data_IF_417718216990
#
_entry.id   IF_417718216990
#
_cell.length_a   1.000
_cell.length_b   1.000
_cell.length_c   1.000
_cell.angle_alpha   90.00
_cell.angle_beta   90.00
_cell.angle_gamma   90.00
#
_symmetry.space_group_name_H-M   'P 1'
#
loop_
_entity.id
_entity.type
_entity.pdbx_description
1 polymer ?
#
# COMPACT_ATOMS: atom_id res chain seq x y z
N UNK A 1 -20.87 7.92 -3.43
CA UNK A 1 -20.18 9.48 -2.58
C UNK A 1 -21.13 10.63 -2.85
N UNK A 2 -21.48 10.91 -2.19
CA UNK A 2 -22.02 12.48 -2.16
C UNK A 2 -21.25 13.61 -2.76
N UNK A 3 -19.89 13.48 -3.61
CA UNK A 3 -19.03 14.47 -4.04
C UNK A 3 -19.24 14.26 -5.54
N UNK A 4 -19.26 15.56 -6.82
CA UNK A 4 -19.69 15.95 -7.68
C UNK A 4 -18.51 15.79 -8.83
N UNK A 5 -17.50 15.91 -8.36
CA UNK A 5 -15.70 15.53 -8.75
C UNK A 5 -15.05 14.86 -8.10
N UNK A 6 -14.21 14.43 -7.92
CA UNK A 6 -12.67 14.38 -7.43
C UNK A 6 -11.95 15.36 -6.55
N UNK A 7 -11.89 16.51 -7.48
CA UNK A 7 -11.34 17.21 -6.52
C UNK A 7 -9.43 16.82 -5.74
N UNK A 8 -8.90 16.25 -6.49
CA UNK A 8 -7.61 16.37 -6.28
C UNK A 8 -7.54 15.43 -4.63
N UNK A 9 -8.72 14.63 -3.68
CA UNK A 9 -8.64 14.22 -2.69
C UNK A 9 -8.33 13.30 -2.33
N UNK A 10 -7.09 12.87 -2.23
CA UNK A 10 -6.89 11.71 -0.88
C UNK A 10 -6.67 11.66 0.30
N UNK A 11 -7.15 10.30 1.00
CA UNK A 11 -7.70 9.78 2.21
C UNK A 11 -6.78 8.80 2.98
N UNK A 12 -6.41 8.69 3.87
CA UNK A 12 -5.96 7.56 4.36
C UNK A 12 -6.54 7.42 6.29
N UNK A 13 -7.04 6.22 6.40
CA UNK A 13 -7.58 5.56 7.47
C UNK A 13 -6.39 4.61 8.19
N UNK A 14 -5.62 5.79 9.13
CA UNK A 14 -4.68 5.23 9.87
C UNK A 14 -5.35 4.54 11.03
N UNK A 15 -4.44 3.62 11.54
CA UNK A 15 -4.78 2.50 12.95
C UNK A 15 -4.24 3.36 13.75
N UNK A 16 -4.77 3.68 14.98
CA UNK A 16 -3.62 4.88 15.80
C UNK A 16 -2.55 4.05 16.24
N UNK A 17 -2.09 3.17 16.01
CA UNK A 17 -0.80 2.49 16.63
C UNK A 17 0.52 2.07 15.54
N UNK A 18 1.80 1.84 16.14
CA UNK A 18 2.87 1.33 15.02
C UNK A 18 3.11 -0.35 15.15
N UNK A 19 3.20 -0.88 14.49
CA UNK A 19 3.55 -2.20 14.26
C UNK A 19 4.98 -2.56 13.34
N UNK A 20 5.89 -4.01 14.13
CA UNK A 20 6.92 -4.42 13.52
C UNK A 20 6.51 -5.53 12.88
N UNK A 21 5.88 -6.46 13.79
CA UNK A 21 6.14 -8.18 12.69
C UNK A 21 4.47 -8.32 13.23
N UNK A 22 3.64 -8.46 11.71
CA UNK A 22 2.74 -9.03 12.14
C UNK A 22 2.07 -9.65 10.75
N UNK A 23 0.58 -10.77 10.65
CA UNK A 23 0.12 -10.76 9.46
C UNK A 23 -0.89 -10.08 9.85
N UNK A 24 -1.25 -9.23 8.64
CA UNK A 24 -2.86 -8.24 8.32
C UNK A 24 -3.40 -9.70 6.96
N UNK A 25 -4.94 -9.85 7.38
CA UNK A 25 -5.55 -10.70 6.43
C UNK A 25 -6.91 -10.12 5.99
N UNK A 26 -7.19 -9.33 5.06
CA UNK A 26 -8.74 -8.85 4.21
C UNK A 26 -9.09 -9.66 3.47
N UNK A 27 -10.06 -8.90 2.81
CA UNK A 27 -11.20 -9.07 2.14
C UNK A 27 -11.70 -7.70 1.35
N UNK A 28 -11.55 -7.61 0.13
CA UNK A 28 -11.63 -6.04 -0.35
C UNK A 28 -12.08 -6.15 -2.28
N UNK A 29 -13.04 -5.91 -2.34
CA UNK A 29 -13.61 -5.43 -3.73
C UNK A 29 -14.11 -4.23 -4.31
N UNK A 30 -13.46 -3.99 -5.58
CA UNK A 30 -13.75 -2.74 -6.35
C UNK A 30 -15.34 -2.49 -6.54
N UNK A 31 -16.01 -1.60 -6.52
CA UNK A 31 -17.24 -1.40 -6.59
C UNK A 31 -17.85 -0.33 -7.86
N UNK A 32 -18.88 -0.22 -8.42
CA UNK A 32 -19.36 0.64 -9.40
C UNK A 32 -18.06 1.34 -10.47
N UNK A 33 -18.37 2.62 -10.04
CA UNK A 33 -17.37 3.82 -11.83
C UNK A 33 -16.56 4.50 -10.77
N UNK A 34 -15.41 4.87 -10.83
CA UNK A 34 -14.81 5.58 -10.35
C UNK A 34 -15.19 6.93 -10.45
N UNK A 35 -15.06 8.09 -9.50
CA UNK A 35 -15.49 9.60 -9.69
C UNK A 35 -14.97 10.00 -10.60
N UNK A 36 -16.17 11.19 -11.32
CA UNK A 36 -16.10 12.18 -12.22
C UNK A 36 -14.30 12.95 -12.18
N UNK A 37 -13.67 12.83 -12.75
CA UNK A 37 -11.94 13.68 -13.12
C UNK A 37 -11.43 13.22 -11.83
N UNK A 38 -11.18 11.91 -11.57
CA UNK A 38 -10.74 11.11 -11.32
C UNK A 38 -9.04 10.81 -12.28
N UNK A 39 -8.24 10.56 -11.76
CA UNK A 39 -7.08 10.07 -12.42
C UNK A 39 -6.77 8.66 -13.14
N UNK A 40 -6.59 8.65 -14.44
CA UNK A 40 -6.57 7.86 -15.47
C UNK A 40 -5.88 6.42 -14.52
N UNK A 41 -4.83 6.49 -14.01
CA UNK A 41 -4.41 5.36 -13.44
C UNK A 41 -4.78 4.82 -11.97
N UNK A 42 -5.66 5.73 -11.77
CA UNK A 42 -6.28 5.24 -10.54
C UNK A 42 -7.90 4.60 -10.76
N UNK A 43 -7.93 4.06 -11.54
CA UNK A 43 -9.53 3.03 -12.07
C UNK A 43 -9.17 2.05 -11.20
N UNK A 44 -9.94 1.45 -10.70
CA UNK A 44 -9.79 0.58 -9.36
C UNK A 44 -8.71 -0.08 -8.95
N UNK A 45 -8.38 1.57 -8.46
CA UNK A 45 -7.08 1.31 -7.52
C UNK A 45 -6.89 1.68 -5.95
N UNK A 46 -6.19 1.24 -5.09
CA UNK A 46 -6.37 1.47 -3.82
C UNK A 46 -5.48 0.76 -3.06
N UNK A 47 -5.07 0.75 -2.02
CA UNK A 47 -3.98 0.15 -1.10
C UNK A 47 -4.04 0.28 -0.10
N UNK A 48 -3.17 -0.40 0.62
CA UNK A 48 -2.50 0.07 2.10
C UNK A 48 -1.24 0.23 2.33
N UNK A 49 -0.98 0.93 3.28
CA UNK A 49 0.70 1.77 3.48
C UNK A 49 0.92 1.11 4.50
N UNK A 50 1.66 0.35 4.67
CA UNK A 50 2.91 -0.75 5.43
C UNK A 50 3.68 0.12 6.16
N UNK A 51 4.24 0.47 7.48
CA UNK A 51 5.44 1.15 7.45
C UNK A 51 5.48 2.68 7.48
N UNK A 52 4.27 3.20 7.29
CA UNK A 52 3.81 4.67 7.27
C UNK A 52 4.32 4.89 8.15
N UNK A 53 4.79 6.59 7.93
CA UNK A 53 5.45 7.44 8.51
C UNK A 53 4.12 7.90 9.67
N UNK A 54 3.82 8.92 10.93
CA UNK A 54 3.11 9.21 11.62
C UNK A 54 2.25 9.78 10.79
N UNK A 55 0.60 9.64 11.30
CA UNK A 55 -0.57 10.85 10.50
C UNK A 55 -0.55 12.42 10.62
N UNK A 56 0.44 12.07 11.98
CA UNK A 56 1.08 13.64 12.57
C UNK A 56 2.31 14.41 11.86
N UNK A 57 3.03 13.54 11.52
CA UNK A 57 4.31 14.45 10.41
C UNK A 57 3.98 14.06 9.42
N UNK A 58 2.42 14.11 8.45
CA UNK A 58 2.03 14.55 6.98
C UNK A 58 1.89 15.82 7.06
N UNK A 59 2.23 16.04 6.07
CA UNK A 59 2.11 17.72 5.60
C UNK A 59 0.73 17.69 4.91
N UNK A 60 -0.36 18.97 5.43
CA UNK A 60 -1.47 19.14 5.20
C UNK A 60 -1.86 18.65 3.51
N UNK A 61 -1.41 18.97 2.54
CA UNK A 61 -1.03 18.75 1.32
C UNK A 61 -0.37 17.35 0.72
N UNK A 62 0.41 16.54 1.73
CA UNK A 62 0.89 15.34 1.11
C UNK A 62 -0.39 14.04 0.75
N UNK A 63 -0.16 13.74 -0.53
CA UNK A 63 -1.30 12.98 -1.21
C UNK A 63 -0.86 11.60 -0.68
N UNK A 64 0.50 11.10 -0.01
CA UNK A 64 0.75 9.69 0.22
C UNK A 64 1.70 9.74 1.28
N UNK A 65 1.22 9.12 2.79
CA UNK A 65 2.21 9.19 3.78
C UNK A 65 3.68 8.19 3.09
N UNK A 66 4.69 8.92 3.59
CA UNK A 66 6.03 7.96 3.00
C UNK A 66 6.07 6.85 3.98
N UNK A 67 6.68 5.62 3.35
CA UNK A 67 6.40 4.47 3.68
C UNK A 67 6.39 3.39 2.29
N UNK A 68 5.62 2.10 2.82
CA UNK A 68 5.53 1.15 1.56
C UNK A 68 4.29 0.46 1.02
N UNK A 69 4.00 1.39 0.04
CA UNK A 69 2.05 1.22 -0.55
C UNK A 69 2.55 -0.07 -1.23
N UNK A 70 1.05 -0.61 -0.32
CA UNK A 70 0.34 -2.42 -0.99
C UNK A 70 -0.70 -2.04 -1.90
N UNK A 71 -0.31 -2.19 -3.39
CA UNK A 71 -1.42 -1.79 -4.38
C UNK A 71 -2.35 -2.26 -4.49
N UNK A 72 -3.50 -2.02 -3.99
CA UNK A 72 -4.90 -2.85 -4.73
C UNK A 72 -5.25 -2.83 -5.88
N UNK A 73 -5.30 -3.43 -6.75
CA UNK A 73 -6.05 -3.13 -8.42
C UNK A 73 -7.23 -4.12 -8.51
N UNK A 74 -7.87 -3.98 -9.29
CA UNK A 74 -8.99 -4.55 -9.42
C UNK A 74 -8.51 -4.44 -10.70
N UNK A 75 -9.01 -5.70 -12.13
CA UNK A 75 -9.32 -6.21 -13.40
C UNK A 75 -10.45 -4.89 -14.11
N UNK A 76 -10.26 -4.52 -15.37
CA UNK A 76 -10.40 -3.66 -16.01
C UNK A 76 -11.20 -4.02 -17.94
N UNK A 77 -11.39 -5.36 -17.17
CA UNK A 77 -11.77 -6.12 -18.50
C UNK A 77 -11.20 -6.02 -19.76
N UNK A 78 -9.55 -6.23 -19.62
CA UNK A 78 -8.34 -5.52 -20.63
C UNK A 78 -6.97 -6.08 -20.09
N UNK A 79 -6.71 -6.98 -20.79
CA UNK A 79 -5.53 -7.51 -20.35
C UNK A 79 -5.15 -8.20 -19.20
N UNK A 80 -3.39 -7.93 -18.96
CA UNK A 80 -3.47 -8.63 -17.46
C UNK A 80 -3.35 -7.25 -16.55
N UNK A 81 -3.53 -7.32 -15.33
CA UNK A 81 -3.07 -6.28 -14.43
C UNK A 81 -2.93 -7.25 -12.91
N UNK A 82 -1.92 -7.27 -12.65
CA UNK A 82 -1.65 -8.12 -11.33
C UNK A 82 -2.39 -7.08 -9.80
N UNK A 83 -2.88 -7.82 -8.73
CA UNK A 83 -2.95 -6.65 -7.46
C UNK A 83 -1.73 -7.06 -6.64
N UNK A 84 -2.02 -6.56 -5.47
CA UNK A 84 -0.62 -6.40 -4.28
C UNK A 84 0.25 -6.35 -5.20
N UNK A 85 0.69 -5.29 -5.60
CA UNK A 85 1.84 -4.90 -6.02
C UNK A 85 2.43 -4.41 -4.98
N UNK A 86 3.73 -3.80 -5.26
CA UNK A 86 4.77 -3.44 -4.18
C UNK A 86 4.90 -1.55 -4.75
N UNK A 87 4.67 -0.83 -4.62
CA UNK A 87 5.28 0.65 -4.93
C UNK A 87 6.10 1.11 -3.39
N UNK A 88 7.30 2.24 -3.76
CA UNK A 88 7.72 2.85 -3.06
C UNK A 88 7.22 4.76 -2.85
N UNK A 89 6.88 4.89 -1.64
CA UNK A 89 6.37 6.21 -1.48
C UNK A 89 7.40 6.70 -0.57
N UNK A 90 8.11 7.72 -1.00
CA UNK A 90 9.94 8.01 -0.42
C UNK A 90 10.12 6.73 0.24
N UNK A 91 10.51 6.08 -0.46
CA UNK A 91 10.99 5.04 0.19
C UNK A 91 11.12 4.02 -1.35
N UNK A 92 12.02 2.62 -0.85
CA UNK A 92 12.89 2.03 -1.77
C UNK A 92 12.62 0.43 -1.05
N UNK A 93 12.43 -0.66 -1.66
CA UNK A 93 12.48 -1.52 -1.08
C UNK A 93 13.17 -3.16 -1.95
N UNK A 94 14.09 -3.93 -1.29
CA UNK A 94 15.12 -4.90 -1.65
C UNK A 94 14.70 -6.45 -2.04
N UNK A 95 15.41 -6.42 -2.55
CA UNK A 95 15.04 -8.18 -3.46
C UNK A 95 16.29 -8.81 -3.91
N UNK A 96 16.78 -9.69 -3.47
CA UNK A 96 17.95 -10.62 -3.67
C UNK A 96 19.21 -9.81 -3.27
N UNK A 97 18.92 -9.08 -2.66
CA UNK A 97 19.87 -8.02 -2.10
C UNK A 97 20.49 -6.66 -3.23
N UNK A 98 19.52 -6.56 -3.97
CA UNK A 98 19.29 -5.60 -5.17
C UNK A 98 18.13 -4.55 -5.15
N UNK A 99 18.00 -3.27 -5.14
CA UNK A 99 17.34 -2.69 -5.12
C UNK A 99 15.84 -2.86 -5.92
N UNK A 100 14.55 -3.07 -5.49
CA UNK A 100 13.82 -3.37 -6.90
C UNK A 100 14.13 -2.20 -7.63
N UNK A 101 13.54 -2.58 -9.11
CA UNK A 101 13.39 -0.65 -9.77
C UNK A 101 12.40 -0.18 -10.03
N UNK A 102 12.18 1.16 -10.06
CA UNK A 102 10.70 1.67 -10.56
C UNK A 102 10.50 1.97 -9.23
N UNK A 103 8.79 2.57 -9.51
CA UNK A 103 8.25 3.16 -8.57
C UNK A 103 7.22 1.99 -7.77
N UNK A 104 6.57 1.49 -8.89
CA UNK A 104 5.76 -0.08 -8.55
C UNK A 104 6.51 -1.41 -9.12
N UNK A 105 6.57 -2.08 -8.34
CA UNK A 105 6.71 -3.71 -8.37
C UNK A 105 5.63 -4.41 -8.66
N UNK A 106 5.39 -5.19 -9.96
CA UNK A 106 4.53 -5.83 -9.62
C UNK A 106 4.20 -7.79 -9.16
N UNK A 107 3.03 -7.89 -8.41
CA UNK A 107 3.27 -9.28 -8.18
C UNK A 107 2.92 -10.55 -9.31
N UNK A 108 3.06 -11.84 -8.81
CA UNK A 108 2.51 -12.51 -10.26
C UNK A 108 1.19 -13.40 -9.83
N UNK A 109 0.36 -12.66 -8.74
CA UNK A 109 -1.39 -12.35 -8.83
C UNK A 109 -1.81 -12.77 -9.85
N UNK A 110 -2.94 -13.34 -10.35
CA UNK A 110 -4.10 -13.10 -11.25
C UNK A 110 -4.76 -11.64 -11.10
N UNK A 111 -4.91 -11.57 -12.13
CA UNK A 111 -6.22 -10.71 -12.87
C UNK A 111 -7.74 -10.79 -12.12
N UNK A 112 -8.10 -10.08 -11.28
CA UNK A 112 -9.58 -10.00 -10.66
C UNK A 112 -10.76 -9.13 -11.82
N UNK A 113 -11.16 -9.49 -12.14
CA UNK A 113 -12.21 -8.73 -13.19
C UNK A 113 -14.09 -8.79 -11.93
N UNK A 114 -14.59 -7.60 -12.43
CA UNK A 114 -15.77 -7.80 -12.15
C UNK A 114 -15.78 -7.05 -10.35
N UNK A 115 -17.02 -7.05 -9.89
CA UNK A 115 -16.83 -6.22 -8.55
C UNK A 115 -17.14 -7.57 -7.66
N UNK A 116 -15.97 -8.27 -7.25
CA UNK A 116 -15.76 -9.88 -6.93
C UNK A 116 -15.05 -9.28 -5.77
N UNK A 117 -14.98 -10.27 -4.67
CA UNK A 117 -14.33 -10.11 -3.49
C UNK A 117 -12.69 -11.14 -3.86
N UNK A 118 -11.95 -10.37 -3.17
CA UNK A 118 -10.45 -10.77 -3.60
C UNK A 118 -10.53 -10.94 -1.93
N UNK A 119 -9.55 -12.05 -1.20
CA UNK A 119 -9.01 -12.58 -0.70
C UNK A 119 -7.41 -12.01 -0.35
N UNK A 120 -6.29 -11.45 0.17
CA UNK A 120 -5.67 -10.81 0.18
C UNK A 120 -4.71 -10.72 1.94
N UNK A 121 -3.61 -11.00 1.51
CA UNK A 121 -2.44 -10.91 2.86
C UNK A 121 -1.01 -10.86 2.82
N UNK A 122 -1.26 -10.25 3.49
CA UNK A 122 0.12 -9.29 4.14
C UNK A 122 1.24 -9.63 4.62
N UNK A 123 2.44 -10.36 5.41
CA UNK A 123 2.95 -10.61 6.25
C UNK A 123 4.47 -10.13 6.45
N UNK A 124 4.39 -9.07 7.29
CA UNK A 124 5.85 -7.93 7.59
C UNK A 124 6.70 -8.59 8.90
N UNK A 125 7.90 -8.54 8.40
CA UNK A 125 8.67 -9.09 9.53
C UNK A 125 9.99 -8.27 10.11
N UNK A 126 9.27 -6.61 10.41
CA UNK A 126 9.95 -5.75 10.55
C UNK A 126 10.30 -5.08 9.27
N UNK A 127 11.89 -4.89 9.51
CA UNK A 127 13.00 -4.88 8.44
C UNK A 127 12.95 -5.56 7.46
N UNK A 128 13.24 -7.01 7.79
CA UNK A 128 13.15 -8.21 7.51
C UNK A 128 12.26 -8.25 6.14
N UNK A 129 11.89 -9.98 5.91
CA UNK A 129 11.10 -9.99 4.99
C UNK A 129 9.73 -9.94 4.84
N UNK A 130 9.09 -9.31 3.66
CA UNK A 130 7.52 -9.14 3.54
C UNK A 130 7.22 -9.89 2.30
N UNK A 131 5.67 -10.24 2.50
CA UNK A 131 5.71 -11.51 1.55
C UNK A 131 3.63 -11.04 1.44
N UNK A 132 3.72 -10.99 -0.08
CA UNK A 132 2.19 -10.97 -0.39
C UNK A 132 1.33 -12.09 -0.25
N UNK A 133 0.20 -11.86 0.05
CA UNK A 133 -0.68 -13.38 -0.42
C UNK A 133 -2.01 -13.12 -0.84
N UNK A 134 -2.42 -13.63 -2.28
CA UNK A 134 -3.58 -13.47 -3.06
C UNK A 134 -4.30 -14.67 -3.05
N UNK A 135 -5.72 -15.09 -2.18
CA UNK A 135 -6.14 -16.11 -2.74
C UNK A 135 -5.56 -17.81 -1.82
N UNK A 136 -4.68 -17.26 -0.68
CA UNK A 136 -3.79 -17.98 -0.16
C UNK A 136 -2.18 -17.96 -0.79
N UNK A 137 -2.51 -17.64 -1.90
CA UNK A 137 -0.52 -17.91 -2.58
C UNK A 137 0.04 -17.01 -2.58
N UNK A 138 1.49 -17.07 -1.97
CA UNK A 138 2.27 -15.77 -2.22
C UNK A 138 2.65 -15.84 -3.34
N UNK A 139 2.33 -14.13 -3.77
CA UNK A 139 2.86 -13.65 -5.05
C UNK A 139 3.75 -12.48 -5.33
N UNK A 140 4.03 -12.22 -3.86
CA UNK A 140 5.59 -11.35 -4.06
C UNK A 140 5.96 -11.67 -2.76
N UNK A 141 6.67 -11.47 -2.78
CA UNK A 141 8.28 -11.29 -1.44
C UNK A 141 9.14 -10.53 -1.68
N UNK A 142 9.66 -9.74 -0.99
CA UNK A 142 10.64 -8.87 -0.80
C UNK A 142 11.23 -8.64 0.46
N UNK A 143 11.96 -7.82 0.64
CA UNK A 143 12.82 -7.04 2.02
C UNK A 143 13.57 -5.92 2.14
N UNK A 144 13.85 -5.51 3.36
CA UNK A 144 14.28 -4.33 3.90
C UNK A 144 13.92 -2.89 3.18
N UNK A 145 12.59 -2.59 3.48
CA UNK A 145 12.29 -1.38 2.87
C UNK A 145 13.16 0.00 4.04
N UNK A 146 13.47 1.05 3.42
CA UNK A 146 14.15 2.09 3.57
C UNK A 146 13.94 3.41 2.50
N UNK A 147 13.61 4.31 3.25
CA UNK A 147 13.30 5.29 2.73
C UNK A 147 14.13 6.39 2.33
N UNK A 148 13.71 6.76 1.02
CA UNK A 148 14.76 7.31 -0.16
C UNK A 148 15.44 8.62 0.21
N UNK A 149 16.72 8.95 0.64
CA UNK A 149 17.30 9.96 1.44
C UNK A 149 17.39 11.26 -0.06
N UNK A 150 17.06 10.83 -1.14
CA UNK A 150 16.65 11.53 -2.46
C UNK A 150 15.34 12.64 -2.34
N UNK A 151 14.41 11.91 -1.55
CA UNK A 151 12.88 12.58 -1.65
C UNK A 151 13.16 13.58 -0.75
N UNK A 152 12.36 14.78 -1.03
CA UNK A 152 13.00 15.54 -0.15
C UNK A 152 11.95 15.52 1.20
N UNK A 153 10.41 14.74 1.09
CA UNK A 153 9.87 14.65 2.06
C UNK A 153 10.79 13.28 3.36
N UNK A 154 11.12 12.58 2.80
CA UNK A 154 11.79 10.85 3.05
C UNK A 154 13.10 11.33 4.41
N UNK A 155 13.67 12.65 3.45
CA UNK A 155 14.89 13.29 3.82
C UNK A 155 14.45 13.73 5.04
N UNK A 156 13.54 14.58 5.14
CA UNK A 156 13.35 14.92 6.57
C UNK A 156 12.91 14.61 7.93
N UNK A 157 11.84 13.39 6.96
CA UNK A 157 11.60 12.37 8.15
C UNK A 157 12.85 11.34 8.68
N UNK A 158 14.26 11.41 7.77
CA UNK A 158 15.22 10.85 8.51
C UNK A 158 15.80 11.30 9.06
N UNK A 159 16.17 12.87 8.95
CA UNK A 159 16.72 14.06 9.85
C UNK A 159 16.02 14.04 11.38
N UNK A 160 14.34 13.56 11.20
CA UNK A 160 13.37 13.51 12.43
C UNK A 160 13.65 12.34 13.41
N UNK A 161 13.79 11.34 12.82
CA UNK A 161 13.32 10.13 13.38
C UNK A 161 15.19 9.40 13.50
N UNK A 162 15.99 9.64 12.69
CA UNK A 162 17.60 9.56 12.98
C UNK A 162 17.30 8.21 12.15
N UNK A 163 16.47 7.25 11.87
CA UNK A 163 16.50 5.86 11.00
C UNK A 163 16.32 6.19 9.48
N UNK A 164 16.83 5.16 8.76
CA UNK A 164 16.62 4.90 6.97
C UNK A 164 15.70 3.90 6.84
N UNK A 165 16.10 2.52 7.62
CA UNK A 165 15.26 1.52 7.66
C UNK A 165 13.87 1.89 8.10
N UNK A 166 12.72 0.80 7.46
CA UNK A 166 11.69 1.38 7.81
C UNK A 166 11.59 -0.35 8.44
N UNK A 167 11.65 -0.56 9.83
CA UNK A 167 11.70 -1.46 10.59
C UNK A 167 9.91 -1.75 11.40
N UNK A 168 9.73 -0.50 11.71
CA UNK A 168 8.08 -0.57 12.43
C UNK A 168 7.26 0.99 11.48
N UNK A 169 6.06 1.38 11.87
CA UNK A 169 4.78 2.23 11.43
C UNK A 169 3.97 1.97 11.66
N UNK A 170 3.19 2.50 11.10
CA UNK A 170 1.21 2.97 11.41
C UNK A 170 1.39 1.74 10.01
N UNK A 171 -0.36 1.65 9.96
CA UNK A 171 -0.91 0.69 8.71
C UNK A 171 -1.59 1.86 8.41
N UNK A 172 -2.29 2.16 6.82
CA UNK A 172 -3.01 3.08 6.68
C UNK A 172 -4.15 2.28 5.40
N UNK A 173 -5.35 2.79 5.26
CA UNK A 173 -6.23 2.40 3.88
C UNK A 173 -6.27 3.57 3.08
N UNK A 174 -5.68 3.72 2.00
CA UNK A 174 -5.81 4.63 1.06
C UNK A 174 -7.24 4.62 0.52
N UNK A 175 -7.62 5.89 0.40
CA UNK A 175 -8.85 6.45 -0.39
C UNK A 175 -8.13 6.92 -1.17
N UNK A 176 -8.40 6.36 -2.85
CA UNK A 176 -8.16 7.37 -4.03
C UNK A 176 -9.70 7.81 -4.66
N UNK A 177 -9.48 7.35 -5.91
CA UNK A 177 -10.76 8.48 -6.53
C UNK A 177 -12.23 6.55 -7.32
N UNK A 178 -11.62 5.74 -7.04
CA UNK A 178 -12.50 4.24 -7.05
C UNK A 178 -13.12 4.07 -5.66
N UNK A 179 -14.26 3.94 -5.62
CA UNK A 179 -14.99 2.95 -4.73
C UNK A 179 -14.71 1.59 -4.41
N UNK A 180 -14.41 1.54 -3.44
CA UNK A 180 -14.06 0.13 -2.57
C UNK A 180 -14.23 -0.31 -1.37
N UNK A 181 -14.65 -1.45 -1.03
CA UNK A 181 -15.52 -1.58 0.38
C UNK A 181 -14.35 -3.18 0.62
N UNK A 182 -13.88 -2.84 1.99
CA UNK A 182 -12.90 -4.07 2.82
C UNK A 182 -14.32 -4.55 4.02
N UNK A 183 -13.70 -5.98 3.94
CA UNK A 183 -14.05 -6.52 5.06
C UNK A 183 -13.15 -7.65 5.46
N UNK A 184 -13.56 -8.23 6.56
CA UNK A 184 -12.79 -9.25 7.48
C UNK A 184 -11.34 -8.68 7.87
N UNK A 185 -10.96 -7.71 8.01
CA UNK A 185 -9.53 -6.87 8.46
C UNK A 185 -9.33 -7.45 9.95
N UNK A 186 -8.27 -8.02 9.77
CA UNK A 186 -7.59 -9.03 10.49
C UNK A 186 -6.67 -8.63 11.05
N UNK A 187 -5.84 -8.74 12.01
CA UNK A 187 -4.52 -8.49 12.52
C UNK A 187 -3.94 -9.81 13.69
N UNK A 188 -3.05 -10.39 12.91
CA UNK A 188 -2.30 -10.93 13.96
C UNK A 188 -0.95 -10.76 14.40
N UNK A 189 -0.51 -10.39 15.21
CA UNK A 189 0.81 -10.38 16.18
C UNK A 189 1.88 -11.39 15.56
N UNK A 190 2.78 -11.47 15.27
CA UNK A 190 3.92 -12.69 14.95
C UNK A 190 5.01 -12.10 16.38
N UNK A 191 5.55 -13.34 16.72
CA UNK A 191 6.70 -13.70 17.70
C UNK A 191 7.92 -12.82 16.35
N UNK A 192 9.18 -12.25 17.36
CA UNK A 192 10.34 -11.83 16.56
C UNK A 192 11.53 -13.27 15.80
#
# INVERSE_FOLDING_TARGET
AKYDSWGNRYGHLVFKRKFTNYRLRFEYRFTGSQIALGPIWAVRNSGFMIHSEAPETMEMNQDFPAGVQIQLLGGIDKGERTTMNVCGSGSHVMKDGKVMPGHCNSSTSKTYNGDIWVSAEIEVHGNGTIKHFVEGKEVLTYEKPYLDDKDTHAKELIAITGAKELSSGFIAIQAISHPIEFRKVELLMLDK
#
